data_IF_526461613530
#
_entry.id   IF_526461613530
#
_cell.length_a   1.000
_cell.length_b   1.000
_cell.length_c   1.000
_cell.angle_alpha   90.00
_cell.angle_beta   90.00
_cell.angle_gamma   90.00
#
_symmetry.space_group_name_H-M   'P 1'
#
loop_
_entity.id
_entity.type
_entity.pdbx_description
1 polymer ?
#
# COMPACT_ATOMS: atom_id res chain seq x y z
N UNK A 1 -41.69 23.05 -9.22
CA UNK A 1 -41.82 24.32 -9.87
C UNK A 1 -41.40 25.56 -8.44
N UNK A 2 -40.79 25.87 -7.93
CA UNK A 2 -40.07 27.29 -8.58
C UNK A 2 -38.61 27.07 -8.04
N UNK A 3 -37.58 27.92 -8.70
CA UNK A 3 -35.90 27.94 -8.51
C UNK A 3 -35.71 28.92 -7.62
N UNK A 4 -34.83 28.93 -6.63
CA UNK A 4 -34.23 30.41 -6.34
C UNK A 4 -32.73 30.54 -6.59
N UNK A 5 -32.47 31.42 -7.56
CA UNK A 5 -31.14 31.94 -7.89
C UNK A 5 -31.30 33.29 -7.03
N UNK A 6 -29.56 33.28 -6.60
CA UNK A 6 -29.17 34.40 -5.60
C UNK A 6 -27.83 33.67 -5.05
N UNK A 7 -26.92 34.61 -5.12
CA UNK A 7 -26.20 35.87 -6.03
C UNK A 7 -24.80 35.90 -6.23
N UNK A 8 -24.42 35.86 -7.03
CA UNK A 8 -23.34 35.74 -7.51
C UNK A 8 -22.32 37.21 -7.77
N UNK A 9 -23.11 38.02 -7.13
CA UNK A 9 -22.05 39.45 -7.25
C UNK A 9 -21.87 40.44 -6.25
N UNK A 10 -22.60 39.77 -5.04
CA UNK A 10 -22.33 40.50 -3.68
C UNK A 10 -20.52 40.14 -3.37
N UNK A 11 -20.52 38.92 -3.67
CA UNK A 11 -18.82 38.26 -3.19
C UNK A 11 -17.71 39.18 -3.58
N UNK A 12 -18.03 39.43 -5.07
CA UNK A 12 -16.74 40.09 -5.97
C UNK A 12 -16.64 41.82 -4.98
N UNK A 13 -17.57 42.43 -4.65
CA UNK A 13 -17.75 43.70 -4.05
C UNK A 13 -16.48 42.89 -2.95
N UNK A 14 -16.99 42.36 -1.51
CA UNK A 14 -16.15 42.45 -0.90
C UNK A 14 -14.91 42.00 -1.08
N UNK A 15 -14.13 40.78 -1.89
CA UNK A 15 -12.41 40.65 -2.36
C UNK A 15 -11.94 42.21 -3.04
N UNK A 16 -12.68 43.41 -2.92
CA UNK A 16 -12.13 44.50 -4.12
C UNK A 16 -11.65 45.67 -2.44
N UNK A 17 -12.79 45.37 -1.50
CA UNK A 17 -12.72 46.46 -0.38
C UNK A 17 -11.32 45.72 0.46
N UNK A 18 -11.19 44.07 0.67
CA UNK A 18 -9.66 43.90 1.30
C UNK A 18 -8.62 43.91 0.69
N UNK A 19 -8.26 44.30 0.09
CA UNK A 19 -7.24 44.71 -0.98
C UNK A 19 -6.81 45.94 -0.77
N UNK A 20 -7.61 46.88 -0.74
CA UNK A 20 -7.69 48.53 -0.81
C UNK A 20 -7.48 49.02 0.85
N UNK A 21 -7.66 48.25 1.57
CA UNK A 21 -7.70 48.17 3.06
C UNK A 21 -6.03 47.84 3.73
N UNK A 22 -5.75 46.38 2.75
CA UNK A 22 -4.04 45.88 2.96
C UNK A 22 -3.23 46.86 2.76
N UNK A 23 -3.51 47.71 1.61
CA UNK A 23 -2.35 48.39 1.15
C UNK A 23 -2.24 50.10 2.06
N UNK A 24 -2.99 50.31 2.60
CA UNK A 24 -3.21 51.51 3.45
C UNK A 24 -2.70 51.09 5.06
N UNK A 25 -3.18 50.23 5.26
CA UNK A 25 -2.11 49.60 6.46
C UNK A 25 -0.85 49.34 6.31
N UNK A 26 -0.43 49.18 5.48
CA UNK A 26 0.96 49.35 5.21
C UNK A 26 1.94 50.86 4.78
N UNK A 27 1.25 51.68 4.05
CA UNK A 27 2.03 53.11 4.29
C UNK A 27 1.86 53.49 6.00
N UNK A 28 0.45 53.10 6.81
CA UNK A 28 0.51 53.54 8.25
C UNK A 28 1.86 53.42 9.22
N UNK A 29 1.93 51.69 8.95
CA UNK A 29 2.98 51.82 9.37
C UNK A 29 4.55 52.00 8.85
N UNK A 30 5.30 52.84 7.96
CA UNK A 30 5.89 53.62 7.72
C UNK A 30 6.20 55.05 8.17
N UNK A 31 5.23 55.58 9.02
CA UNK A 31 5.13 56.85 9.56
C UNK A 31 5.85 57.09 10.78
N UNK A 32 5.72 55.76 11.48
CA UNK A 32 6.46 55.27 12.81
C UNK A 32 7.40 55.27 13.44
N UNK A 33 8.31 55.05 12.63
CA UNK A 33 9.93 55.11 12.37
C UNK A 33 10.98 56.01 12.09
N UNK A 34 10.95 57.42 12.94
CA UNK A 34 11.71 58.31 13.05
C UNK A 34 12.95 58.08 13.63
N UNK A 35 13.26 56.67 14.77
CA UNK A 35 14.64 56.32 15.07
C UNK A 35 15.71 55.28 14.88
N UNK A 36 15.63 54.79 13.71
CA UNK A 36 16.62 53.71 13.16
C UNK A 36 17.42 53.88 13.07
N UNK A 37 19.06 53.95 12.82
CA UNK A 37 20.16 54.70 12.28
C UNK A 37 20.23 53.16 11.45
N UNK A 38 20.38 54.11 10.01
CA UNK A 38 20.78 53.04 8.98
C UNK A 38 19.40 52.43 8.34
N UNK A 39 18.42 52.84 8.36
CA UNK A 39 17.03 52.98 7.31
C UNK A 39 17.59 52.15 6.07
N UNK A 40 18.67 52.95 5.29
CA UNK A 40 18.89 51.99 4.11
C UNK A 40 19.55 51.07 3.63
N UNK A 41 20.68 50.34 4.93
CA UNK A 41 21.22 49.18 5.12
C UNK A 41 19.80 48.55 5.56
N UNK A 42 19.19 48.20 6.58
CA UNK A 42 17.70 47.54 6.41
C UNK A 42 16.89 47.18 5.13
N UNK A 43 16.44 48.41 4.16
CA UNK A 43 15.84 48.42 2.89
C UNK A 43 16.95 47.67 2.08
N UNK A 44 17.85 47.93 1.94
CA UNK A 44 18.65 46.99 0.89
C UNK A 44 19.00 45.47 1.21
N UNK A 45 19.13 45.06 2.70
CA UNK A 45 19.75 43.55 3.23
C UNK A 45 18.01 43.21 3.12
N UNK A 46 16.89 43.82 3.10
CA UNK A 46 15.29 42.99 3.30
C UNK A 46 15.22 42.94 1.41
N UNK A 47 15.40 44.29 1.04
CA UNK A 47 14.94 43.79 -0.48
C UNK A 47 16.12 42.88 -1.29
N UNK A 48 17.44 42.59 -0.63
CA UNK A 48 18.14 41.15 -1.54
C UNK A 48 17.05 39.96 -0.75
N UNK A 49 17.25 39.86 0.82
CA UNK A 49 16.21 38.96 0.79
C UNK A 49 14.93 38.53 0.39
N UNK A 50 14.17 39.53 0.37
CA UNK A 50 12.85 39.58 -0.70
C UNK A 50 13.15 38.79 -1.86
N UNK A 51 14.20 39.61 -2.53
CA UNK A 51 14.82 39.47 -4.06
C UNK A 51 15.38 37.82 -3.94
N UNK A 52 15.96 37.14 -3.32
CA UNK A 52 16.68 36.09 -2.87
C UNK A 52 15.35 34.95 -3.19
N UNK A 53 14.83 35.27 -2.24
CA UNK A 53 13.20 34.40 -1.87
C UNK A 53 12.14 34.65 -3.22
N UNK A 54 12.20 35.57 -3.53
CA UNK A 54 10.90 35.70 -4.47
C UNK A 54 11.04 34.57 -5.57
N UNK A 55 12.09 34.43 -6.27
CA UNK A 55 12.54 33.03 -7.31
C UNK A 55 12.26 31.87 -6.62
N UNK A 56 12.71 31.82 -4.89
CA UNK A 56 12.46 30.50 -4.44
C UNK A 56 10.98 29.92 -4.11
N UNK A 57 10.15 30.95 -3.79
CA UNK A 57 9.02 31.14 -3.57
C UNK A 57 7.84 31.10 -5.17
N UNK A 58 8.51 31.50 -5.89
CA UNK A 58 7.71 31.45 -7.16
C UNK A 58 7.92 30.73 -7.74
N UNK A 59 9.00 29.57 -8.09
CA UNK A 59 9.27 28.43 -8.69
C UNK A 59 8.61 26.90 -7.58
N UNK A 60 8.39 27.36 -6.03
CA UNK A 60 7.77 26.75 -5.09
C UNK A 60 6.32 26.91 -5.30
N UNK A 61 5.61 28.23 -5.67
CA UNK A 61 4.06 28.62 -5.95
C UNK A 61 3.78 28.16 -7.30
N UNK A 62 4.47 27.62 -8.42
CA UNK A 62 4.28 27.64 -9.55
C UNK A 62 4.35 25.72 -9.56
N UNK A 63 5.07 25.21 -8.91
CA UNK A 63 5.43 23.63 -8.82
C UNK A 63 3.94 23.52 -7.96
N UNK A 64 3.35 24.45 -7.33
CA UNK A 64 2.30 24.08 -6.30
C UNK A 64 0.67 24.29 -7.15
N UNK A 65 1.27 25.33 -8.27
CA UNK A 65 0.19 25.59 -9.16
C UNK A 65 0.38 25.29 -11.02
N UNK A 66 0.58 24.51 -10.85
CA UNK A 66 -0.20 23.55 -12.36
C UNK A 66 -1.12 24.20 -12.48
N UNK A 67 -2.29 24.62 -12.96
CA UNK A 67 -3.41 25.20 -12.99
C UNK A 67 -4.13 23.58 -13.59
N UNK A 68 -4.82 23.60 -13.32
CA UNK A 68 -5.99 22.16 -13.38
C UNK A 68 -6.19 22.23 -14.99
N UNK A 69 -6.33 23.15 -15.48
CA UNK A 69 -6.18 23.55 -16.97
C UNK A 69 -4.94 23.19 -17.61
N UNK A 70 -3.56 23.46 -17.41
CA UNK A 70 -2.41 22.94 -17.63
C UNK A 70 -1.93 21.50 -17.59
N UNK A 71 -2.54 20.59 -16.60
CA UNK A 71 -2.91 19.03 -16.23
C UNK A 71 -3.87 18.63 -17.13
N UNK A 72 -5.11 19.23 -17.48
CA UNK A 72 -6.14 19.30 -18.51
C UNK A 72 -5.54 19.45 -20.56
N UNK A 73 -4.28 20.12 -20.56
CA UNK A 73 -3.66 20.55 -22.04
C UNK A 73 -2.81 19.18 -22.15
N UNK A 74 -2.12 19.05 -20.97
CA UNK A 74 -1.30 17.91 -21.06
C UNK A 74 -1.60 16.26 -21.19
N UNK A 75 -2.77 16.14 -20.64
CA UNK A 75 -3.58 15.04 -20.87
C UNK A 75 -4.32 15.09 -22.16
N UNK A 76 -5.45 16.20 -22.97
CA UNK A 76 -5.53 16.51 -24.36
C UNK A 76 -4.08 16.49 -25.02
N UNK A 77 -2.79 16.84 -25.10
CA UNK A 77 -2.04 16.49 -25.60
C UNK A 77 -1.25 14.92 -25.62
N UNK A 78 -1.71 13.96 -24.81
CA UNK A 78 -1.81 12.55 -24.88
C UNK A 78 -2.38 11.76 -25.81
N UNK A 79 -3.88 12.60 -25.64
CA UNK A 79 -4.84 11.96 -26.60
C UNK A 79 -4.65 12.25 -27.82
N UNK A 80 -4.39 13.77 -28.43
CA UNK A 80 -3.57 13.76 -30.18
C UNK A 80 -2.81 13.10 -30.18
N UNK A 81 -1.97 12.29 -29.65
CA UNK A 81 -0.82 11.44 -30.13
C UNK A 81 -1.25 10.02 -30.56
N UNK A 82 -0.99 9.06 -31.72
CA UNK A 82 -1.92 7.70 -31.68
C UNK A 82 -1.27 7.05 -31.04
N UNK A 83 -0.18 7.00 -30.13
CA UNK A 83 0.91 6.15 -28.96
C UNK A 83 0.09 5.42 -27.74
N UNK A 84 0.41 4.39 -27.75
CA UNK A 84 -0.07 3.77 -26.27
C UNK A 84 0.77 4.04 -25.00
N UNK A 85 2.24 4.00 -25.52
CA UNK A 85 3.51 4.14 -24.60
C UNK A 85 3.66 5.06 -23.27
N UNK A 86 2.80 6.53 -24.09
CA UNK A 86 2.99 8.02 -22.94
C UNK A 86 1.73 7.78 -22.58
N UNK A 87 1.03 7.11 -22.94
CA UNK A 87 -0.55 7.27 -22.10
C UNK A 87 0.15 6.12 -20.48
N UNK A 88 0.49 4.98 -20.72
CA UNK A 88 1.61 4.30 -20.20
C UNK A 88 2.48 4.96 -18.71
N UNK A 89 3.03 5.75 -19.82
CA UNK A 89 4.42 6.33 -18.92
C UNK A 89 3.66 7.29 -17.78
N UNK A 90 2.08 7.86 -18.54
CA UNK A 90 1.29 8.59 -17.55
C UNK A 90 1.07 8.18 -16.28
N UNK A 91 0.41 7.00 -16.41
CA UNK A 91 -0.16 6.08 -15.11
C UNK A 91 0.53 5.76 -14.52
N UNK A 92 2.12 4.96 -14.75
CA UNK A 92 3.23 4.91 -14.32
C UNK A 92 3.92 5.96 -13.30
N UNK A 93 4.31 7.25 -13.87
CA UNK A 93 4.72 8.55 -13.57
C UNK A 93 4.00 9.48 -12.71
N UNK A 94 2.63 9.55 -12.63
CA UNK A 94 2.07 10.49 -12.00
C UNK A 94 1.42 9.64 -10.32
N UNK A 95 1.29 10.53 -9.93
CA UNK A 95 1.09 9.97 -8.28
C UNK A 95 -0.50 9.61 -7.84
N UNK A 96 -0.44 8.75 -7.03
CA UNK A 96 -1.80 8.08 -6.81
C UNK A 96 -2.69 8.87 -5.79
N UNK A 97 -2.45 10.42 -5.96
CA UNK A 97 -3.50 11.34 -5.03
C UNK A 97 -4.40 12.20 -5.84
N UNK A 98 -5.64 12.72 -4.88
CA UNK A 98 -6.80 12.91 -5.23
C UNK A 98 -6.82 14.29 -6.84
N UNK A 99 -5.90 14.89 -6.82
CA UNK A 99 -5.42 16.10 -7.20
C UNK A 99 -5.49 15.15 -8.66
N UNK A 100 -4.74 13.86 -8.95
CA UNK A 100 -4.62 13.25 -10.25
C UNK A 100 -5.65 12.40 -10.70
N UNK A 101 -6.58 12.37 -9.68
CA UNK A 101 -7.40 11.17 -9.84
C UNK A 101 -8.37 11.30 -11.40
N UNK A 102 -8.78 12.42 -11.40
CA UNK A 102 -10.24 12.17 -12.51
C UNK A 102 -9.41 12.59 -13.96
N UNK A 103 -8.05 12.62 -14.35
CA UNK A 103 -7.21 12.77 -15.20
C UNK A 103 -6.65 11.18 -15.07
N UNK A 104 -6.06 10.79 -14.41
CA UNK A 104 -5.63 9.06 -14.42
C UNK A 104 -6.58 8.46 -14.91
N UNK A 105 -8.06 8.40 -14.71
CA UNK A 105 -9.11 7.65 -14.21
C UNK A 105 -9.62 7.65 -16.51
N UNK A 106 -9.07 8.83 -16.70
CA UNK A 106 -9.36 9.53 -18.23
C UNK A 106 -8.33 8.80 -19.23
N UNK A 107 -7.14 8.75 -19.36
CA UNK A 107 -5.80 8.39 -19.49
C UNK A 107 -5.78 7.10 -19.44
N UNK A 108 -6.43 5.97 -18.32
CA UNK A 108 -6.42 4.43 -18.11
C UNK A 108 -7.66 4.09 -19.43
N UNK A 109 -8.61 5.18 -19.27
CA UNK A 109 -10.00 4.45 -20.61
C UNK A 109 -9.43 4.48 -21.35
N UNK A 110 -8.33 6.00 -22.02
CA UNK A 110 -8.26 5.82 -23.42
C UNK A 110 -7.29 4.62 -23.95
N UNK A 111 -6.48 4.61 -22.74
CA UNK A 111 -5.46 3.22 -22.93
C UNK A 111 -5.74 2.44 -23.04
N UNK A 112 -6.76 2.34 -22.17
CA UNK A 112 -7.35 0.39 -22.15
C UNK A 112 -8.34 1.00 -23.58
N UNK A 113 -9.36 1.39 -24.33
CA UNK A 113 -9.66 1.39 -25.57
C UNK A 113 -8.69 1.37 -26.73
N UNK A 114 -7.18 2.23 -26.85
CA UNK A 114 -6.27 1.87 -27.53
C UNK A 114 -5.89 0.62 -27.77
N UNK A 115 -5.54 -0.38 -26.40
CA UNK A 115 -5.27 -1.76 -26.17
C UNK A 115 -6.44 -3.06 -26.67
N UNK A 116 -7.60 -2.77 -26.41
CA UNK A 116 -8.91 -3.35 -27.04
C UNK A 116 -8.53 -3.29 -29.18
N UNK A 117 -8.11 -2.29 -29.33
CA UNK A 117 -8.20 -2.06 -30.76
C UNK A 117 -6.83 -2.95 -31.56
N UNK A 118 -6.04 -2.82 -30.81
CA UNK A 118 -4.84 -3.91 -31.09
C UNK A 118 -5.27 -5.32 -30.88
N UNK A 119 -5.72 -5.71 -29.50
CA UNK A 119 -6.98 -6.97 -29.49
C UNK A 119 -7.46 -6.93 -30.49
N UNK A 120 -7.84 -6.47 -31.54
CA UNK A 120 -8.85 -6.85 -32.23
C UNK A 120 -8.00 -7.16 -33.16
N UNK A 121 -6.76 -6.49 -34.28
CA UNK A 121 -6.24 -6.67 -34.88
C UNK A 121 -5.46 -7.94 -34.80
N UNK A 122 -5.18 -8.52 -33.48
CA UNK A 122 -4.13 -9.50 -33.31
C UNK A 122 -5.43 -10.43 -32.81
N UNK A 123 -6.84 -10.66 -32.67
CA UNK A 123 -7.34 -11.30 -33.16
C UNK A 123 -7.76 -12.00 -34.66
N UNK A 124 -7.92 -11.08 -35.52
CA UNK A 124 -7.66 -11.64 -36.79
C UNK A 124 -6.34 -12.43 -37.06
N UNK A 125 -5.13 -12.09 -36.77
CA UNK A 125 -4.13 -13.09 -36.85
C UNK A 125 -3.78 -14.67 -36.52
N UNK A 126 -3.33 -15.15 -37.07
CA UNK A 126 -3.33 -16.75 -37.09
C UNK A 126 -2.13 -16.72 -35.68
N UNK A 127 -2.64 -17.40 -34.71
CA UNK A 127 -1.62 -18.20 -33.48
C UNK A 127 -0.59 -18.53 -33.18
N UNK A 128 0.45 -18.21 -34.20
CA UNK A 128 1.75 -18.66 -33.90
C UNK A 128 2.63 -18.25 -33.21
N UNK A 129 3.73 -18.68 -32.45
CA UNK A 129 4.42 -18.59 -31.41
C UNK A 129 5.53 -16.96 -31.98
N UNK A 130 5.80 -16.33 -33.52
CA UNK A 130 6.24 -15.51 -34.12
C UNK A 130 5.56 -14.39 -33.97
N UNK A 131 3.95 -14.35 -33.95
CA UNK A 131 3.07 -13.36 -33.98
C UNK A 131 2.68 -13.06 -32.51
N UNK A 132 2.94 -13.65 -31.35
CA UNK A 132 2.83 -13.37 -30.25
C UNK A 132 4.28 -12.81 -30.27
N UNK A 133 5.76 -13.22 -30.44
CA UNK A 133 6.92 -12.40 -30.03
C UNK A 133 6.72 -10.82 -31.04
N UNK A 134 6.21 -10.75 -32.21
CA UNK A 134 5.53 -9.33 -32.13
C UNK A 134 5.09 -8.51 -31.36
N UNK A 135 3.71 -9.43 -30.58
CA UNK A 135 3.27 -8.61 -30.14
C UNK A 135 3.47 -8.18 -28.52
N UNK A 136 4.31 -8.98 -28.17
CA UNK A 136 5.64 -8.80 -27.27
C UNK A 136 5.78 -7.80 -27.27
N UNK A 137 6.87 -7.87 -28.20
CA UNK A 137 8.32 -6.70 -28.16
C UNK A 137 7.52 -5.31 -28.48
N UNK A 138 6.18 -5.18 -29.17
CA UNK A 138 5.09 -3.63 -29.50
C UNK A 138 4.12 -3.51 -28.11
N UNK A 139 3.76 -4.37 -27.85
CA UNK A 139 2.75 -3.82 -26.43
C UNK A 139 2.78 -5.16 -24.69
N UNK A 140 3.86 -5.60 -25.01
CA UNK A 140 3.60 -6.52 -23.41
C UNK A 140 3.72 -5.22 -22.73
N UNK A 141 4.40 -4.10 -22.68
CA UNK A 141 4.29 -2.82 -21.68
C UNK A 141 3.19 -1.96 -21.17
N UNK A 142 2.26 -1.71 -22.56
CA UNK A 142 1.45 -1.00 -22.56
C UNK A 142 0.47 -1.97 -22.52
N UNK A 143 0.02 -2.97 -23.47
CA UNK A 143 -1.68 -3.75 -23.39
C UNK A 143 -1.11 -5.31 -22.84
N UNK A 144 -0.97 -5.37 -21.56
CA UNK A 144 -0.41 -6.80 -21.10
C UNK A 144 -1.70 -8.00 -21.61
N UNK A 145 -2.76 -7.11 -20.92
CA UNK A 145 -4.09 -8.20 -21.28
C UNK A 145 -4.20 -8.94 -22.56
N UNK A 146 -4.06 -7.77 -23.45
CA UNK A 146 -4.38 -8.25 -24.73
C UNK A 146 -3.13 -9.49 -25.07
N UNK A 147 -1.76 -9.14 -24.92
CA UNK A 147 -0.94 -9.55 -25.39
C UNK A 147 -1.17 -11.08 -24.70
N UNK A 148 -1.46 -11.26 -23.59
CA UNK A 148 -1.76 -12.53 -22.59
C UNK A 148 -2.87 -13.21 -23.06
N UNK A 149 -3.84 -12.73 -23.27
CA UNK A 149 -4.90 -13.45 -24.02
C UNK A 149 -4.85 -14.06 -25.44
N UNK A 150 -3.54 -13.22 -26.51
CA UNK A 150 -3.13 -13.58 -27.20
C UNK A 150 -2.51 -14.83 -27.28
N UNK A 151 -1.69 -14.91 -26.17
CA UNK A 151 -0.46 -15.58 -25.97
C UNK A 151 -1.49 -17.46 -25.48
N UNK A 152 -2.45 -17.36 -24.95
CA UNK A 152 -3.68 -18.07 -24.59
C UNK A 152 -4.19 -18.52 -25.85
N UNK A 153 -4.12 -18.06 -27.12
CA UNK A 153 -4.71 -18.49 -28.17
C UNK A 153 -3.20 -19.64 -29.25
N UNK A 154 -2.47 -19.19 -28.75
CA UNK A 154 -1.09 -19.59 -28.97
C UNK A 154 -0.85 -21.07 -28.24
N UNK A 155 -0.73 -21.41 -27.10
CA UNK A 155 -0.82 -22.45 -26.57
C UNK A 155 -1.64 -23.39 -27.29
N UNK A 156 -3.38 -22.92 -26.99
CA UNK A 156 -4.82 -23.79 -27.14
C UNK A 156 -4.35 -23.67 -28.71
N UNK A 157 -4.16 -23.00 -29.94
CA UNK A 157 -3.76 -24.22 -30.92
C UNK A 157 -2.76 -24.55 -31.06
N UNK A 158 -1.46 -24.78 -30.16
CA UNK A 158 -0.72 -25.72 -30.31
C UNK A 158 -0.63 -27.08 -29.43
N UNK A 159 -1.46 -27.47 -28.64
CA UNK A 159 -2.11 -28.18 -28.25
C UNK A 159 -3.67 -28.97 -28.97
N UNK A 160 -3.58 -28.19 -30.08
CA UNK A 160 -4.87 -28.90 -30.95
C UNK A 160 -4.42 -29.22 -31.98
N UNK A 161 -3.19 -28.72 -32.72
CA UNK A 161 -2.25 -29.33 -33.91
C UNK A 161 -1.85 -31.15 -32.74
N UNK A 162 -1.55 -31.16 -31.80
CA UNK A 162 -1.45 -32.25 -30.97
C UNK A 162 -1.60 -32.63 -30.90
N UNK A 163 -2.47 -32.78 -31.05
CA UNK A 163 -3.88 -33.52 -30.59
C UNK A 163 -4.62 -34.55 -31.78
N UNK A 164 -4.59 -33.39 -32.58
CA UNK A 164 -4.84 -33.81 -34.51
C UNK A 164 -4.04 -34.71 -35.09
N UNK A 165 -2.63 -34.86 -34.13
CA UNK A 165 -1.73 -35.61 -34.55
C UNK A 165 -1.57 -36.75 -33.76
N UNK A 166 -2.30 -37.43 -32.79
CA UNK A 166 -2.66 -38.42 -32.56
C UNK A 166 -3.15 -39.48 -33.54
N UNK A 167 -2.46 -40.91 -32.81
CA UNK A 167 -2.72 -41.32 -34.55
C UNK A 167 -4.63 -42.59 -33.86
N UNK A 168 -5.11 -42.78 -34.51
CA UNK A 168 -6.54 -43.26 -34.08
C UNK A 168 -6.44 -44.86 -33.68
N UNK A 169 -6.56 -45.19 -32.49
CA UNK A 169 -6.89 -46.86 -32.64
C UNK A 169 -7.98 -47.14 -32.24
N UNK A 170 -8.20 -48.53 -33.47
CA UNK A 170 -9.26 -48.71 -33.75
C UNK A 170 -10.33 -49.82 -32.38
N UNK A 171 -11.65 -49.37 -32.60
CA UNK A 171 -12.21 -50.01 -31.51
C UNK A 171 -12.12 -51.46 -31.58
N UNK A 172 -12.35 -51.82 -30.55
CA UNK A 172 -12.40 -54.02 -29.94
C UNK A 172 -13.74 -54.27 -30.72
N UNK A 173 -13.42 -55.39 -31.24
CA UNK A 173 -14.57 -56.48 -32.32
C UNK A 173 -15.37 -57.41 -30.87
N UNK A 174 -16.36 -57.32 -30.94
CA UNK A 174 -16.85 -58.05 -29.90
C UNK A 174 -16.29 -59.52 -29.03
N UNK A 175 -16.60 -59.96 -27.87
CA UNK A 175 -16.05 -61.45 -27.14
C UNK A 175 -17.23 -62.26 -27.26
N UNK A 176 -15.99 -63.60 -27.73
CA UNK A 176 -17.07 -64.90 -27.76
C UNK A 176 -16.88 -65.30 -26.09
N UNK A 177 -17.75 -66.35 -25.84
CA UNK A 177 -18.25 -67.11 -25.12
C UNK A 177 -17.55 -67.66 -24.00
N UNK A 178 -17.19 -67.60 -23.00
CA UNK A 178 -16.12 -68.50 -21.95
C UNK A 178 -15.73 -69.92 -21.87
N UNK A 179 -14.62 -70.43 -21.88
CA UNK A 179 -14.34 -71.67 -21.59
C UNK A 179 -13.57 -71.37 -20.51
N UNK A 180 -13.98 -73.02 -19.41
CA UNK A 180 -13.79 -72.94 -17.77
C UNK A 180 -12.33 -73.11 -17.34
N UNK A 181 -11.78 -72.74 -16.41
CA UNK A 181 -10.29 -72.33 -15.27
C UNK A 181 -9.85 -73.50 -14.81
N UNK A 182 -8.48 -73.81 -15.22
CA UNK A 182 -7.40 -74.55 -14.09
C UNK A 182 -7.01 -74.09 -12.84
N UNK A 183 -6.68 -74.10 -12.04
CA UNK A 183 -6.43 -73.69 -11.06
C UNK A 183 -5.02 -73.04 -10.88
N UNK A 184 -4.39 -72.18 -9.64
CA UNK A 184 -3.92 -70.94 -9.83
C UNK A 184 -2.66 -71.74 -9.59
N UNK A 185 -1.42 -70.65 -10.19
CA UNK A 185 -0.16 -70.24 -10.04
C UNK A 185 0.18 -69.08 -9.20
N UNK A 186 1.19 -69.21 -8.71
CA UNK A 186 1.15 -67.38 -7.90
C UNK A 186 2.08 -66.57 -8.70
N UNK A 187 1.90 -65.33 -8.68
CA UNK A 187 2.09 -64.03 -9.78
C UNK A 187 1.99 -63.01 -8.54
N UNK A 188 2.87 -62.87 -7.68
CA UNK A 188 4.09 -61.65 -8.16
C UNK A 188 3.69 -60.54 -7.75
N UNK A 189 4.26 -59.44 -7.04
CA UNK A 189 3.91 -57.87 -6.73
C UNK A 189 3.90 -57.12 -8.22
N UNK A 190 2.75 -56.08 -8.28
CA UNK A 190 2.67 -55.23 -9.41
C UNK A 190 4.12 -54.52 -9.48
N UNK A 191 4.32 -54.18 -11.19
CA UNK A 191 5.42 -53.39 -11.40
C UNK A 191 5.53 -52.40 -10.47
N UNK A 192 6.36 -52.13 -9.87
CA UNK A 192 7.05 -50.57 -9.60
C UNK A 192 7.04 -49.46 -10.92
N UNK A 193 6.27 -48.12 -10.59
CA UNK A 193 7.00 -47.25 -11.65
C UNK A 193 8.05 -47.08 -12.14
N UNK A 194 7.75 -46.51 -13.90
CA UNK A 194 9.09 -46.12 -14.04
C UNK A 194 10.17 -45.56 -13.34
N UNK A 195 11.31 -45.65 -13.12
CA UNK A 195 12.57 -44.69 -12.03
C UNK A 195 12.31 -43.55 -13.24
N UNK A 196 12.00 -42.13 -12.74
CA UNK A 196 12.48 -40.87 -13.44
C UNK A 196 13.83 -41.15 -13.26
N UNK A 197 14.68 -40.75 -14.52
CA UNK A 197 15.77 -40.69 -14.25
C UNK A 197 16.41 -39.38 -13.38
N UNK A 198 17.12 -39.57 -12.83
CA UNK A 198 18.11 -38.76 -11.55
C UNK A 198 18.07 -37.51 -12.34
N UNK A 199 18.79 -37.37 -13.15
CA UNK A 199 18.89 -36.34 -13.88
C UNK A 199 17.68 -34.85 -14.47
N UNK A 200 16.75 -35.21 -14.58
CA UNK A 200 15.19 -34.88 -14.48
C UNK A 200 14.78 -34.57 -13.54
N UNK A 201 15.08 -35.77 -12.39
CA UNK A 201 14.46 -35.03 -10.70
C UNK A 201 15.33 -33.61 -10.00
N UNK A 202 16.64 -33.75 -11.13
CA UNK A 202 17.40 -32.50 -10.38
C UNK A 202 16.88 -31.19 -11.07
N UNK A 203 16.78 -31.51 -12.44
CA UNK A 203 16.06 -30.46 -13.20
C UNK A 203 15.17 -29.85 -12.71
N UNK A 204 13.87 -30.82 -12.23
CA UNK A 204 12.28 -30.03 -12.25
C UNK A 204 12.60 -29.18 -11.07
N UNK A 205 13.05 -30.40 -9.43
CA UNK A 205 13.79 -29.38 -8.50
C UNK A 205 14.64 -28.11 -8.72
N UNK A 206 15.74 -27.65 -9.66
CA UNK A 206 16.02 -26.76 -9.89
C UNK A 206 15.21 -25.62 -10.38
N UNK A 207 14.28 -25.83 -11.41
CA UNK A 207 13.19 -24.77 -11.77
C UNK A 207 12.60 -24.13 -10.79
N UNK A 208 11.15 -25.46 -9.59
CA UNK A 208 10.90 -25.42 -8.75
C UNK A 208 11.44 -24.58 -8.00
N UNK A 209 12.33 -24.66 -7.14
CA UNK A 209 13.41 -23.39 -7.08
C UNK A 209 13.62 -22.22 -7.06
N UNK A 210 13.81 -22.32 -8.40
CA UNK A 210 13.75 -20.77 -9.42
C UNK A 210 12.72 -20.22 -9.00
N UNK A 211 11.53 -20.90 -9.31
CA UNK A 211 10.01 -20.37 -9.06
C UNK A 211 9.64 -19.78 -8.08
N UNK A 212 9.58 -20.69 -6.81
CA UNK A 212 9.68 -20.45 -5.47
C UNK A 212 10.24 -19.02 -5.30
N UNK A 213 11.87 -18.69 -5.97
CA UNK A 213 12.61 -17.37 -5.93
C UNK A 213 12.29 -15.97 -6.52
N UNK A 214 11.53 -16.34 -7.72
CA UNK A 214 10.96 -15.58 -8.28
C UNK A 214 9.39 -14.92 -8.05
N UNK A 215 8.39 -15.44 -7.35
CA UNK A 215 7.27 -15.06 -6.47
C UNK A 215 7.91 -15.03 -5.40
N UNK A 216 8.48 -14.93 -4.25
CA UNK A 216 9.02 -14.17 -3.35
C UNK A 216 9.11 -12.70 -3.91
N UNK A 217 10.74 -12.51 -4.57
CA UNK A 217 11.46 -11.44 -5.24
C UNK A 217 10.04 -10.84 -6.29
N UNK A 218 9.08 -10.98 -6.90
CA UNK A 218 8.22 -10.42 -7.39
C UNK A 218 7.01 -9.79 -6.64
N UNK A 219 6.88 -10.53 -5.52
CA UNK A 219 5.77 -10.97 -4.48
C UNK A 219 6.26 -8.98 -4.23
N UNK A 220 7.61 -9.26 -3.56
CA UNK A 220 8.49 -8.34 -2.52
C UNK A 220 8.42 -6.56 -3.61
N UNK A 221 8.90 -6.92 -4.36
CA UNK A 221 8.81 -5.49 -5.09
C UNK A 221 6.96 -5.06 -5.63
N UNK A 222 6.65 -5.79 -5.62
CA UNK A 222 4.78 -5.35 -6.04
C UNK A 222 4.37 -5.47 -7.33
N UNK A 223 5.22 -6.49 -7.77
CA UNK A 223 4.83 -6.88 -9.88
C UNK A 223 3.94 -8.15 -9.19
N UNK A 224 2.62 -7.70 -8.71
CA UNK A 224 1.66 -9.10 -8.59
C UNK A 224 1.44 -9.69 -9.77
N UNK A 225 1.33 -8.91 -11.08
CA UNK A 225 1.13 -9.37 -12.57
C UNK A 225 2.00 -11.01 -12.65
N UNK A 226 3.64 -10.39 -12.35
CA UNK A 226 4.22 -11.23 -12.36
C UNK A 226 4.48 -12.22 -11.36
N UNK A 227 4.31 -12.02 -9.96
CA UNK A 227 4.40 -13.06 -8.94
C UNK A 227 3.15 -14.06 -9.40
N UNK A 228 2.08 -13.70 -9.82
CA UNK A 228 0.95 -14.40 -9.17
C UNK A 228 1.43 -15.59 -10.89
N UNK A 229 2.10 -15.87 -11.57
CA UNK A 229 2.60 -16.62 -12.25
C UNK A 229 3.47 -17.55 -11.43
N UNK A 230 4.21 -16.76 -11.36
CA UNK A 230 5.45 -17.81 -10.52
C UNK A 230 5.16 -18.09 -8.45
N UNK A 231 4.24 -17.63 -8.33
CA UNK A 231 3.40 -18.29 -7.63
C UNK A 231 2.56 -19.27 -7.05
N UNK A 232 1.68 -18.87 -8.08
CA UNK A 232 0.98 -20.02 -8.62
C UNK A 232 1.55 -21.96 -8.64
N UNK A 233 3.01 -21.46 -9.51
CA UNK A 233 3.78 -22.69 -9.72
C UNK A 233 3.89 -23.23 -8.38
N UNK A 234 4.56 -22.58 -7.57
CA UNK A 234 5.05 -22.94 -6.34
C UNK A 234 4.49 -23.32 -5.44
N UNK A 235 3.10 -22.75 -5.49
CA UNK A 235 1.80 -23.00 -4.35
C UNK A 235 1.49 -24.39 -5.03
N UNK A 236 1.10 -24.73 -5.86
CA UNK A 236 0.74 -25.99 -6.42
C UNK A 236 1.61 -27.19 -5.91
N UNK A 237 3.03 -26.88 -6.11
CA UNK A 237 3.78 -27.60 -5.35
C UNK A 237 4.08 -27.60 -3.95
N UNK A 238 3.05 -26.88 -3.41
CA UNK A 238 3.23 -27.26 -1.76
C UNK A 238 3.77 -26.20 -0.67
N UNK A 239 4.54 -25.19 -1.42
CA UNK A 239 5.28 -24.05 -0.84
C UNK A 239 4.36 -22.99 -0.53
N UNK A 240 4.02 -22.97 1.10
CA UNK A 240 3.18 -22.70 2.41
C UNK A 240 3.22 -20.91 1.78
N UNK A 241 4.86 -20.57 1.61
CA UNK A 241 4.49 -18.82 1.18
C UNK A 241 3.83 -18.26 0.17
N UNK A 242 4.17 -19.53 -0.89
CA UNK A 242 3.55 -19.22 -2.07
C UNK A 242 1.80 -18.85 -1.90
N UNK A 243 1.61 -20.40 -1.43
CA UNK A 243 0.38 -20.71 -1.27
C UNK A 243 -0.09 -19.28 -0.55
N UNK A 244 0.26 -18.25 0.39
CA UNK A 244 -0.27 -16.92 0.96
C UNK A 244 -0.06 -16.07 0.08
N UNK A 245 1.20 -15.95 -0.60
CA UNK A 245 1.05 -14.69 -1.74
C UNK A 245 0.05 -15.13 -2.40
N UNK A 246 -0.13 -16.17 -3.36
CA UNK A 246 -1.40 -16.49 -4.23
C UNK A 246 -3.17 -16.09 -3.38
N UNK A 247 -3.03 -16.36 -2.39
CA UNK A 247 -4.44 -16.24 -1.11
C UNK A 247 -4.69 -14.83 -1.25
N UNK A 248 -3.17 -14.48 -0.98
CA UNK A 248 -3.29 -12.54 -0.75
C UNK A 248 -3.83 -11.88 -2.14
N UNK A 249 -3.00 -12.22 -3.35
CA UNK A 249 -3.32 -11.98 -4.46
C UNK A 249 -4.44 -12.09 -5.14
N UNK A 250 -5.12 -13.17 -4.75
CA UNK A 250 -6.62 -13.54 -5.32
C UNK A 250 -7.77 -12.66 -4.47
N UNK A 251 -6.97 -12.39 -2.85
CA UNK A 251 -8.25 -11.70 -2.42
C UNK A 251 -8.14 -10.26 -2.97
N UNK A 252 -7.07 -9.52 -3.15
CA UNK A 252 -7.24 -8.43 -3.86
C UNK A 252 -8.12 -8.53 -5.11
N UNK A 253 -8.01 -9.46 -5.65
CA UNK A 253 -8.63 -9.75 -7.60
C UNK A 253 -10.09 -9.92 -7.10
N UNK A 254 -10.34 -9.59 -6.16
CA UNK A 254 -12.00 -10.01 -5.86
C UNK A 254 -12.27 -11.27 -6.08
N UNK A 255 -11.25 -12.44 -5.93
CA UNK A 255 -11.62 -14.06 -5.85
C UNK A 255 -11.85 -14.63 -4.92
N UNK A 256 -12.77 -14.26 -3.91
CA UNK A 256 -12.68 -14.97 -2.14
C UNK A 256 -12.46 -16.27 -2.29
N UNK A 257 -13.06 -17.49 -3.01
CA UNK A 257 -12.87 -18.67 -2.93
C UNK A 257 -11.88 -19.15 -3.30
N UNK A 258 -10.96 -18.23 -4.11
CA UNK A 258 -9.81 -18.96 -4.38
C UNK A 258 -8.79 -18.41 -3.28
N UNK A 259 -8.99 -16.97 -2.89
CA UNK A 259 -8.38 -16.93 -1.85
C UNK A 259 -8.18 -17.70 -0.23
N UNK A 260 -9.47 -18.08 -0.18
CA UNK A 260 -9.89 -19.18 1.04
C UNK A 260 -9.01 -20.06 0.90
N UNK A 261 -9.40 -21.00 -0.16
CA UNK A 261 -8.58 -22.20 -0.76
C UNK A 261 -7.03 -21.91 -0.64
N UNK A 262 -6.28 -20.95 -0.73
CA UNK A 262 -4.84 -20.98 -0.88
C UNK A 262 -4.96 -20.64 0.28
N UNK A 263 -5.31 -19.96 1.23
CA UNK A 263 -4.90 -19.35 2.73
C UNK A 263 -5.10 -20.48 3.86
N UNK A 264 -5.73 -21.29 3.40
CA UNK A 264 -6.29 -22.69 4.19
C UNK A 264 -5.18 -23.51 4.07
N UNK A 265 -4.80 -24.01 2.56
CA UNK A 265 -3.66 -24.51 2.54
C UNK A 265 -1.72 -24.15 3.07
N UNK A 266 -1.74 -22.68 2.74
CA UNK A 266 -0.94 -22.08 3.65
C UNK A 266 -0.94 -22.48 5.20
N UNK A 267 -1.97 -21.93 5.39
CA UNK A 267 -2.36 -21.89 7.08
C UNK A 267 -2.11 -23.47 7.78
N UNK A 268 -2.71 -24.68 7.15
CA UNK A 268 -2.59 -26.08 7.52
C UNK A 268 -0.86 -26.34 7.43
N UNK A 269 -0.40 -25.77 6.47
CA UNK A 269 1.35 -26.13 6.99
C UNK A 269 1.82 -24.85 7.94
N UNK A 270 1.04 -24.60 8.58
CA UNK A 270 1.37 -23.94 9.98
C UNK A 270 1.93 -22.73 9.40
N UNK A 271 1.93 -21.99 7.85
CA UNK A 271 2.49 -20.68 8.03
C UNK A 271 2.16 -19.07 8.69
N UNK A 272 2.80 -18.82 9.19
CA UNK A 272 2.20 -17.68 10.23
C UNK A 272 1.58 -16.42 9.10
N UNK A 273 1.58 -16.30 8.34
CA UNK A 273 1.05 -15.19 7.68
C UNK A 273 -0.20 -15.77 6.88
N UNK A 274 0.07 -17.19 6.54
CA UNK A 274 -1.08 -17.91 6.18
C UNK A 274 -2.21 -17.79 6.67
N UNK A 275 -2.02 -18.33 8.28
CA UNK A 275 -2.90 -17.88 9.43
C UNK A 275 -3.48 -16.87 9.85
N UNK A 276 -3.06 -15.93 9.55
CA UNK A 276 -3.38 -14.58 9.90
C UNK A 276 -4.31 -14.16 8.62
N UNK A 277 -4.23 -14.44 7.26
CA UNK A 277 -4.77 -14.26 6.50
C UNK A 277 -6.04 -15.21 6.29
N UNK A 278 -5.47 -16.35 6.92
CA UNK A 278 -7.21 -17.05 7.14
C UNK A 278 -8.28 -16.65 7.93
N UNK A 279 -7.61 -16.15 8.89
CA UNK A 279 -8.27 -15.60 9.90
C UNK A 279 -9.23 -14.34 9.70
N UNK A 280 -8.70 -13.51 8.75
CA UNK A 280 -8.86 -12.26 8.60
C UNK A 280 -10.47 -12.20 7.33
N UNK A 281 -10.01 -13.52 6.57
CA UNK A 281 -11.13 -14.51 5.59
C UNK A 281 -12.36 -15.01 6.57
N UNK A 282 -12.23 -15.73 8.05
CA UNK A 282 -13.05 -16.00 8.58
C UNK A 282 -13.54 -14.80 9.72
N UNK A 283 -12.92 -13.47 10.11
CA UNK A 283 -13.82 -12.53 10.30
C UNK A 283 -14.20 -11.77 9.27
N UNK A 284 -14.20 -11.44 8.28
CA UNK A 284 -14.90 -10.69 7.19
C UNK A 284 -15.84 -11.44 6.20
N UNK A 285 -15.75 -12.79 6.56
CA UNK A 285 -17.02 -13.75 5.64
C UNK A 285 -16.39 -14.19 4.48
N UNK A 286 -15.46 -14.03 4.06
CA UNK A 286 -14.65 -13.96 2.47
C UNK A 286 -14.55 -15.69 1.66
N UNK A 287 -15.44 -15.75 1.03
CA UNK A 287 -15.01 -17.19 0.79
C UNK A 287 -15.44 -18.42 2.07
N UNK A 288 -16.06 -17.69 2.69
CA UNK A 288 -16.35 -18.45 3.84
C UNK A 288 -17.54 -18.01 4.40
N UNK A 289 -18.16 -18.43 5.42
CA UNK A 289 -19.07 -17.95 6.57
C UNK A 289 -17.93 -17.37 7.41
N UNK A 290 -18.85 -16.25 7.87
CA UNK A 290 -17.79 -15.50 9.36
C UNK A 290 -18.02 -16.39 10.39
N UNK A 291 -16.98 -16.57 11.17
CA UNK A 291 -16.85 -17.58 11.96
C UNK A 291 -15.44 -16.64 13.35
N UNK A 292 -15.76 -15.62 13.68
CA UNK A 292 -15.30 -15.07 15.09
C UNK A 292 -13.61 -16.35 15.87
N UNK A 293 -14.88 -16.89 16.11
CA UNK A 293 -14.08 -17.98 17.10
C UNK A 293 -12.84 -18.81 16.65
N UNK A 294 -13.08 -19.12 14.89
CA UNK A 294 -12.17 -19.76 14.20
C UNK A 294 -10.68 -18.77 13.57
N UNK A 295 -11.33 -17.42 13.85
CA UNK A 295 -10.38 -16.26 13.30
C UNK A 295 -9.96 -16.23 14.62
N UNK A 296 -10.00 -15.98 15.86
CA UNK A 296 -9.38 -15.93 17.08
C UNK A 296 -8.40 -16.79 17.37
N UNK A 297 -8.46 -18.64 16.64
CA UNK A 297 -8.04 -19.49 17.51
C UNK A 297 -6.49 -19.22 16.34
N UNK A 298 -7.22 -18.96 15.16
CA UNK A 298 -5.56 -18.81 14.25
C UNK A 298 -4.89 -17.45 14.34
N UNK A 299 -5.44 -16.57 14.72
CA UNK A 299 -4.68 -15.26 15.24
C UNK A 299 -3.47 -15.78 16.08
N UNK A 300 -4.13 -16.21 17.42
CA UNK A 300 -3.51 -17.07 18.79
C UNK A 300 -2.17 -18.08 17.76
N UNK A 301 -2.43 -18.90 17.15
CA UNK A 301 -1.25 -19.89 16.16
C UNK A 301 -0.35 -18.64 15.90
N UNK A 302 -0.86 -18.04 14.97
CA UNK A 302 -0.19 -16.53 14.07
C UNK A 302 1.46 -16.12 15.17
N UNK A 303 0.37 -15.61 16.07
CA UNK A 303 0.78 -15.05 16.93
C UNK A 303 2.20 -15.71 18.41
N UNK A 304 1.68 -16.99 18.70
CA UNK A 304 2.67 -17.94 18.97
C UNK A 304 3.72 -18.32 18.43
N UNK A 305 3.75 -18.13 16.72
CA UNK A 305 4.84 -17.92 16.20
C UNK A 305 5.73 -16.81 16.17
N UNK A 306 5.12 -15.64 16.75
CA UNK A 306 6.26 -14.44 16.42
C UNK A 306 5.60 -13.32 16.16
N UNK A 307 4.68 -13.21 15.10
CA UNK A 307 4.54 -12.46 13.96
C UNK A 307 3.76 -11.05 14.41
N UNK A 308 4.38 -10.02 14.79
CA UNK A 308 4.10 -9.24 15.64
C UNK A 308 2.26 -8.90 14.85
N UNK A 309 2.02 -8.05 13.63
CA UNK A 309 1.04 -7.74 13.60
C UNK A 309 -0.19 -8.97 13.73
N UNK A 310 0.05 -9.96 13.92
CA UNK A 310 -1.08 -11.43 14.70
C UNK A 310 -1.08 -11.19 16.45
N UNK A 311 0.18 -11.02 16.96
CA UNK A 311 0.08 -10.23 17.87
C UNK A 311 -0.63 -9.01 18.84
N UNK A 312 -0.54 -8.07 17.25
CA UNK A 312 -1.38 -6.98 17.93
C UNK A 312 -2.93 -7.70 17.81
N UNK A 313 -3.09 -8.01 16.63
CA UNK A 313 -4.65 -8.80 16.20
C UNK A 313 -5.33 -9.31 17.69
N UNK A 314 -4.50 -10.43 18.06
CA UNK A 314 -4.94 -11.11 19.28
C UNK A 314 -5.44 -10.18 20.38
N UNK A 315 -4.52 -9.48 20.58
CA UNK A 315 -4.78 -8.33 21.25
C UNK A 315 -5.47 -7.52 21.53
N UNK A 316 -6.28 -7.02 20.41
CA UNK A 316 -7.54 -6.50 19.91
C UNK A 316 -8.51 -7.56 20.25
N UNK A 317 -8.63 -8.46 19.66
CA UNK A 317 -9.78 -9.66 20.00
C UNK A 317 -9.86 -9.74 21.60
N UNK A 318 -8.75 -9.52 22.38
CA UNK A 318 -9.18 -9.98 24.11
C UNK A 318 -9.58 -8.31 24.36
N UNK A 319 -9.28 -7.47 23.93
CA UNK A 319 -10.13 -6.70 24.54
C UNK A 319 -10.92 -6.28 24.24
N UNK A 320 -12.05 -6.33 22.74
CA UNK A 320 -13.09 -6.60 22.27
C UNK A 320 -13.81 -7.71 22.32
N UNK A 321 -13.07 -8.81 22.87
CA UNK A 321 -14.09 -9.96 23.23
C UNK A 321 -14.32 -10.69 21.77
N UNK A 322 -13.87 -10.25 20.93
CA UNK A 322 -13.99 -11.08 19.68
C UNK A 322 -13.56 -12.55 19.20
N UNK A 323 -14.56 -13.53 18.96
CA UNK A 323 -14.20 -14.86 19.02
C UNK A 323 -13.48 -15.35 20.45
N UNK A 324 -13.81 -14.39 21.76
CA UNK A 324 -12.79 -14.97 22.98
C UNK A 324 -13.52 -14.44 23.83
N UNK A 325 -13.98 -14.65 24.89
CA UNK A 325 -14.06 -13.54 26.69
C UNK A 325 -13.15 -12.33 26.37
N UNK A 326 -13.30 -11.31 26.88
CA UNK A 326 -12.78 -9.71 27.02
C UNK A 326 -11.77 -10.15 27.93
N UNK A 327 -10.45 -9.88 27.99
CA UNK A 327 -9.20 -9.99 29.27
C UNK A 327 -8.14 -9.14 28.33
N UNK A 328 -8.32 -8.04 29.12
CA UNK A 328 -7.68 -7.01 28.63
C UNK A 328 -6.02 -7.32 29.48
N UNK A 329 -5.93 -7.73 30.16
CA UNK A 329 -4.76 -7.93 31.22
C UNK A 329 -4.05 -9.13 29.59
N UNK A 330 -4.83 -10.13 29.07
CA UNK A 330 -3.83 -10.63 27.95
C UNK A 330 -4.08 -9.81 26.55
N UNK A 331 -4.98 -9.09 26.62
CA UNK A 331 -4.54 -8.07 25.39
C UNK A 331 -3.49 -6.97 25.62
N UNK A 332 -2.81 -6.56 26.86
CA UNK A 332 -1.77 -5.93 26.69
C UNK A 332 -0.18 -6.74 26.58
N UNK A 333 -0.42 -7.63 27.13
CA UNK A 333 0.72 -8.94 27.12
C UNK A 333 1.27 -8.95 25.57
N UNK A 334 0.11 -9.28 24.96
CA UNK A 334 -0.04 -9.46 23.45
C UNK A 334 0.78 -8.01 22.51
N UNK A 335 -0.09 -7.03 22.98
CA UNK A 335 0.39 -5.65 22.58
C UNK A 335 2.15 -5.50 22.86
N UNK A 336 2.69 -5.91 24.55
CA UNK A 336 3.95 -5.74 24.49
C UNK A 336 4.88 -6.90 23.53
N UNK A 337 4.33 -7.79 23.61
CA UNK A 337 5.16 -8.61 22.60
C UNK A 337 5.41 -7.99 21.14
N UNK A 338 4.25 -7.42 20.36
CA UNK A 338 4.23 -7.10 18.98
C UNK A 338 5.15 -5.53 19.21
N UNK A 339 4.93 -4.74 20.06
CA UNK A 339 5.33 -3.70 20.10
C UNK A 339 7.03 -3.57 20.79
N UNK A 340 7.76 -4.94 21.21
CA UNK A 340 8.79 -5.17 20.75
C UNK A 340 9.85 -5.91 19.83
N UNK A 341 8.80 -5.72 19.34
CA UNK A 341 9.14 -6.14 17.26
C UNK A 341 9.09 -4.51 17.01
N UNK A 342 8.90 -3.83 17.48
CA UNK A 342 8.98 -2.42 16.97
C UNK A 342 7.49 -1.84 15.99
N UNK A 343 6.74 -2.60 16.22
CA UNK A 343 5.09 -2.57 16.04
C UNK A 343 4.32 -1.41 16.22
N UNK A 344 4.34 -0.30 15.56
CA UNK A 344 4.02 0.88 15.67
C UNK A 344 2.13 1.29 16.59
N UNK A 345 1.53 0.19 15.91
CA UNK A 345 -0.31 0.35 16.39
C UNK A 345 -0.23 -0.22 17.73
N UNK A 346 0.60 -1.32 18.16
CA UNK A 346 1.00 -1.88 19.54
C UNK A 346 1.60 -1.15 20.56
N UNK A 347 2.52 -0.34 20.18
CA UNK A 347 3.04 0.78 21.24
C UNK A 347 1.64 2.12 21.24
N UNK A 348 0.91 2.25 20.25
CA UNK A 348 0.06 3.34 20.56
C UNK A 348 -0.99 2.53 21.68
N UNK A 349 -1.49 1.49 21.05
CA UNK A 349 -2.30 0.83 22.25
C UNK A 349 -2.03 0.95 23.12
N UNK A 350 -0.80 0.30 23.57
CA UNK A 350 -0.27 0.71 25.22
C UNK A 350 -0.14 1.90 25.72
N UNK A 351 0.32 2.93 24.99
CA UNK A 351 0.03 4.14 25.40
C UNK A 351 -1.28 4.96 25.70
N UNK A 352 -2.40 4.23 24.92
CA UNK A 352 -3.56 4.67 24.92
C UNK A 352 -4.31 3.80 26.58
N UNK A 353 -3.69 2.32 26.38
CA UNK A 353 -4.04 1.82 27.76
C UNK A 353 -3.58 2.31 28.99
N UNK A 354 -2.51 3.19 28.92
CA UNK A 354 -2.13 3.55 29.86
C UNK A 354 -1.99 4.80 30.27
N UNK A 355 -2.81 5.83 29.52
CA UNK A 355 -3.39 7.37 29.61
C UNK A 355 -4.71 7.10 30.13
N UNK A 356 -5.43 5.97 30.29
CA UNK A 356 -6.84 6.33 31.01
C UNK A 356 -7.34 5.04 31.45
N UNK A 357 -7.87 4.82 32.74
CA UNK A 357 -9.10 3.76 32.82
C UNK A 357 -8.05 3.31 34.66
N UNK A 358 -8.36 1.91 34.93
CA UNK A 358 -8.11 1.97 36.02
C UNK A 358 -6.53 1.25 36.48
N UNK A 359 -5.61 0.88 35.21
CA UNK A 359 -4.44 0.56 34.69
C UNK A 359 -3.64 1.96 34.35
N UNK A 360 -4.52 3.39 34.96
CA UNK A 360 -3.61 4.84 34.07
C UNK A 360 -2.34 4.65 34.32
N UNK A 361 -1.27 4.69 33.67
CA UNK A 361 0.25 4.85 34.45
C UNK A 361 0.44 6.17 32.91
N UNK A 362 0.60 7.42 33.19
CA UNK A 362 0.92 8.57 32.41
C UNK A 362 2.55 8.23 31.66
N UNK A 363 2.90 7.81 32.98
CA UNK A 363 4.84 7.77 32.68
C UNK A 363 5.16 6.35 31.61
N UNK A 364 4.29 5.40 31.84
CA UNK A 364 4.26 4.22 30.60
C UNK A 364 4.03 4.64 29.60
N UNK A 365 2.62 5.26 29.30
CA UNK A 365 2.25 5.97 28.40
C UNK A 365 2.95 6.51 27.61
N UNK A 366 3.97 7.68 28.00
CA UNK A 366 4.46 8.73 27.49
C UNK A 366 5.88 7.69 27.02
N UNK A 367 6.36 7.01 27.39
CA UNK A 367 7.19 5.77 27.72
C UNK A 367 7.19 5.46 25.60
N UNK A 368 6.13 4.75 25.97
CA UNK A 368 5.14 4.11 24.75
C UNK A 368 4.98 4.85 23.59
N UNK A 369 4.69 6.43 24.03
CA UNK A 369 4.54 7.11 22.72
C UNK A 369 5.97 7.67 22.16
N UNK A 370 6.48 8.11 23.36
CA UNK A 370 8.63 8.56 22.72
C UNK A 370 8.74 6.97 21.60
N UNK A 371 8.75 5.59 22.12
CA UNK A 371 9.05 5.02 21.48
C UNK A 371 8.66 4.77 19.92
N UNK A 372 7.37 5.02 19.82
CA UNK A 372 6.77 4.96 18.30
C UNK A 372 6.88 6.30 17.38
N UNK A 373 7.14 7.36 18.43
CA UNK A 373 7.42 9.10 17.92
C UNK A 373 8.65 8.72 17.42
N UNK A 374 9.73 8.16 17.99
CA UNK A 374 11.31 8.02 17.41
C UNK A 374 10.89 6.97 15.64
N UNK A 375 9.70 6.34 16.04
CA UNK A 375 10.20 5.50 14.29
C UNK A 375 8.97 6.41 13.65
N UNK A 376 8.64 7.92 13.43
CA UNK A 376 8.23 9.08 12.81
C UNK A 376 6.51 8.49 12.35
N UNK A 377 6.21 7.96 13.84
CA UNK A 377 5.23 7.97 13.88
C UNK A 377 4.07 9.30 14.03
N UNK A 378 3.17 10.09 13.27
CA UNK A 378 3.10 11.55 13.06
C UNK A 378 1.96 11.53 14.67
N UNK A 379 0.76 10.49 14.65
CA UNK A 379 0.36 9.98 15.64
C UNK A 379 0.76 10.65 17.36
N UNK A 380 2.14 9.11 17.06
CA UNK A 380 2.46 9.41 18.68
C UNK A 380 2.85 10.35 18.95
N UNK A 381 3.94 11.61 17.60
CA UNK A 381 4.14 12.54 17.98
C UNK A 381 3.46 13.88 18.17
N UNK A 382 2.20 13.63 17.80
CA UNK A 382 1.60 14.37 18.16
C UNK A 382 1.01 14.33 19.34
N UNK A 383 0.40 13.14 19.94
CA UNK A 383 0.25 12.58 21.17
C UNK A 383 1.03 13.08 22.27
N UNK A 384 2.57 12.98 21.86
CA UNK A 384 3.59 13.14 22.64
C UNK A 384 3.62 14.70 23.03
N UNK A 385 3.35 15.60 21.98
CA UNK A 385 3.31 16.68 22.12
C UNK A 385 2.28 17.28 22.84
N UNK A 386 1.31 17.20 23.15
CA UNK A 386 0.13 17.08 23.80
C UNK A 386 0.12 16.70 25.19
N UNK A 387 0.91 15.61 25.51
CA UNK A 387 1.20 15.12 26.86
C UNK A 387 2.10 15.81 27.42
N UNK A 388 3.04 16.69 26.48
CA UNK A 388 4.36 17.84 27.38
C UNK A 388 3.52 19.17 27.40
N UNK A 389 2.50 19.56 26.68
CA UNK A 389 2.04 20.97 26.25
C UNK A 389 1.27 20.79 28.32
N UNK A 390 0.12 19.16 28.53
CA UNK A 390 -0.38 19.74 29.15
C UNK A 390 0.25 19.05 30.80
N UNK A 391 1.25 18.79 30.52
CA UNK A 391 2.18 18.02 31.89
C UNK A 391 1.57 16.70 32.31
N UNK A 392 0.77 15.70 31.12
CA UNK A 392 0.98 14.84 31.18
C UNK A 392 1.90 13.97 31.50
N UNK A 393 2.26 13.22 32.86
CA UNK A 393 3.44 12.41 33.75
C UNK A 393 4.65 13.46 33.42
N UNK A 394 4.43 14.65 33.65
CA UNK A 394 5.84 15.63 34.53
C UNK A 394 4.94 17.06 34.48
N UNK A 395 6.13 18.08 34.44
CA UNK A 395 5.67 19.21 34.42
C UNK A 395 5.78 19.50 32.75
N UNK A 396 4.84 20.72 32.44
CA UNK A 396 4.36 21.27 31.43
C UNK A 396 5.79 21.54 30.58
N UNK A 397 5.92 21.47 28.96
CA UNK A 397 7.12 21.76 28.71
C UNK A 397 6.43 22.06 26.86
N UNK A 398 6.34 23.69 26.98
CA UNK A 398 6.07 23.88 25.49
C UNK A 398 6.74 23.66 24.50
N UNK A 399 8.32 23.75 24.94
CA UNK A 399 9.64 23.64 23.73
C UNK A 399 9.42 22.27 23.27
N UNK A 400 9.54 21.13 24.22
CA UNK A 400 9.07 19.40 23.55
C UNK A 400 7.94 19.67 23.20
N UNK A 401 6.54 20.57 23.62
CA UNK A 401 5.34 20.07 22.85
C UNK A 401 5.75 20.93 21.62
N UNK A 402 5.99 22.02 21.24
CA UNK A 402 6.42 22.30 20.06
C UNK A 402 7.14 21.82 19.56
N UNK A 403 8.22 20.87 19.32
CA UNK A 403 9.42 20.04 18.89
C UNK A 403 8.64 18.98 18.07
N UNK A 404 7.67 18.36 19.38
CA UNK A 404 7.24 17.10 19.11
C UNK A 404 5.89 17.12 18.03
N UNK A 405 5.06 18.33 18.36
CA UNK A 405 3.96 18.93 17.60
C UNK A 405 4.42 19.32 15.73
N UNK A 406 5.54 19.97 16.11
CA UNK A 406 6.43 20.37 14.50
C UNK A 406 6.50 19.31 13.96
N UNK A 407 6.73 18.12 14.27
CA UNK A 407 8.00 16.63 13.89
C UNK A 407 5.94 16.16 13.06
N UNK A 408 5.25 15.90 14.06
CA UNK A 408 4.01 15.15 13.59
C UNK A 408 3.32 16.12 12.31
N UNK A 409 3.39 17.54 12.25
CA UNK A 409 2.77 18.44 11.01
C UNK A 409 3.72 17.68 10.01
N UNK A 410 5.23 17.63 10.10
CA UNK A 410 6.11 17.49 9.20
C UNK A 410 5.77 15.98 8.21
N UNK A 411 5.54 14.84 9.18
CA UNK A 411 4.81 13.66 8.72
C UNK A 411 3.57 13.28 8.49
N UNK A 412 2.87 14.88 8.28
CA UNK A 412 1.76 14.35 7.70
C UNK A 412 0.05 14.70 8.69
N UNK A 413 0.38 15.39 10.32
CA UNK A 413 -0.48 15.05 11.26
C UNK A 413 -1.00 16.47 11.10
N UNK A 414 -1.94 16.79 10.42
CA UNK A 414 -2.47 18.57 10.06
C UNK A 414 -2.89 18.94 11.58
N UNK A 415 -3.50 17.72 12.45
CA UNK A 415 -4.28 18.47 13.32
C UNK A 415 -3.37 18.77 14.35
N UNK A 416 -1.77 19.09 13.92
CA UNK A 416 -0.84 19.73 14.74
C UNK A 416 -0.60 21.31 14.48
N UNK A 417 -1.22 21.39 13.55
CA UNK A 417 -0.77 22.97 13.00
C UNK A 417 -1.91 23.88 14.17
N UNK A 418 -3.26 23.84 14.70
CA UNK A 418 -3.48 24.56 15.71
C UNK A 418 -2.59 24.53 16.95
N UNK A 419 -2.45 23.40 17.48
CA UNK A 419 -1.62 23.14 18.41
C UNK A 419 -0.61 24.01 18.19
N UNK A 420 0.30 24.26 17.44
CA UNK A 420 1.50 24.86 17.32
C UNK A 420 1.07 26.20 17.61
N UNK A 421 0.17 26.75 16.77
CA UNK A 421 -0.21 28.27 16.81
C UNK A 421 -0.38 28.39 18.35
N UNK A 422 -1.10 27.56 19.37
CA UNK A 422 -1.42 27.79 20.48
C UNK A 422 -0.09 28.10 21.83
N UNK A 423 0.82 26.97 21.42
CA UNK A 423 1.99 26.68 22.07
C UNK A 423 2.73 27.89 21.84
N UNK A 424 3.06 28.23 20.42
CA UNK A 424 4.09 29.12 20.23
C UNK A 424 3.61 30.70 21.22
N UNK A 425 2.03 30.84 21.65
CA UNK A 425 2.12 31.74 21.91
C UNK A 425 2.58 31.83 23.79
N UNK A 426 2.50 30.53 23.84
CA UNK A 426 3.21 30.48 25.18
C UNK A 426 4.23 29.94 25.58
N UNK A 427 5.36 30.48 24.55
CA UNK A 427 7.18 30.73 24.24
C UNK A 427 7.25 31.85 24.30
N UNK A 428 8.60 32.25 24.76
CA UNK A 428 9.61 33.44 24.40
C UNK A 428 9.90 33.50 23.50
N UNK A 429 10.19 34.53 23.06
CA UNK A 429 10.87 34.87 21.28
C UNK A 429 12.48 33.86 21.05
N UNK A 430 13.25 33.57 22.40
CA UNK A 430 14.58 33.27 22.61
C UNK A 430 13.69 31.57 22.43
N UNK A 431 12.58 30.68 23.78
CA UNK A 431 12.47 29.41 23.77
C UNK A 431 11.43 28.86 22.29
N UNK A 432 11.36 29.77 21.30
CA UNK A 432 10.73 29.56 20.15
C UNK A 432 11.88 29.24 19.33
N UNK A 433 12.80 30.42 19.16
CA UNK A 433 13.90 30.15 18.19
C UNK A 433 14.51 29.00 18.52
N UNK A 434 15.00 28.49 19.74
CA UNK A 434 16.22 27.15 19.85
C UNK A 434 14.88 26.27 19.79
N UNK A 435 13.56 26.05 20.08
CA UNK A 435 12.77 24.63 19.29
C UNK A 435 12.69 24.78 18.06
N UNK A 436 12.19 25.75 17.22
CA UNK A 436 12.64 25.86 15.36
C UNK A 436 14.29 25.15 14.97
N UNK A 437 15.01 25.74 15.80
CA UNK A 437 16.48 25.18 15.49
C UNK A 437 16.57 24.00 15.87
N UNK A 438 16.19 23.25 16.67
CA UNK A 438 15.97 21.86 17.18
C UNK A 438 15.19 21.04 15.94
N UNK A 439 14.22 21.65 15.39
CA UNK A 439 13.20 20.96 14.76
C UNK A 439 14.18 20.93 13.33
N UNK A 440 14.73 22.14 13.01
CA UNK A 440 15.50 22.17 11.88
C UNK A 440 16.65 21.32 11.79
N UNK A 441 17.74 21.01 13.32
CA UNK A 441 18.42 20.35 12.98
C UNK A 441 18.25 18.29 12.99
N UNK A 442 16.92 18.24 13.39
CA UNK A 442 16.72 17.10 13.36
C UNK A 442 16.49 17.25 11.60
N UNK A 443 16.05 17.60 11.56
CA UNK A 443 15.58 17.53 9.67
C UNK A 443 17.15 17.51 8.83
N UNK A 444 17.67 18.38 9.10
CA UNK A 444 19.21 17.98 8.08
C UNK A 444 20.23 16.74 8.58
N UNK A 445 19.68 16.27 9.70
CA UNK A 445 20.54 14.81 10.21
C UNK A 445 19.67 14.15 9.31
N UNK A 446 19.05 13.86 8.73
CA UNK A 446 17.71 12.42 8.04
C UNK A 446 18.51 12.43 6.30
N UNK A 447 19.03 13.92 6.07
CA UNK A 447 19.66 13.87 4.68
C UNK A 447 20.82 13.21 4.47
N UNK A 448 21.92 12.96 5.42
CA UNK A 448 22.85 12.18 5.48
C UNK A 448 22.85 11.06 5.69
#
# INVERSE_FOLDING_TARGET
>A
MVGGQFDWLEQRTQMRLTSKTLLVCLSVSLAGCESLPDRQRVLTVTNEIIAAQKDRFADFAERLKAPQAAREEEVNALFRQPFIDPLTDYLQSTPNDARYMPHRQQVSRERDRRCAVIGRQFAEKTPTPEALEEMRGDYSRSCPSQVQAFALRVEQSSEAIVQAAAPEVPEPAPAPAPAPTPPPRPVAKPPSEPARSARAVVSDQAESSKQASDCYLLFAIKNFQQAHHSCLAAAREGDAKAQHHIASLARQSGEPEAAFHWATRSAEQKHPAGQMLLADLYQDGEGTARDASRSFELLRLAAGQGLAEAQFATGQAYLEGNGTTVAPNKAVEHFVLAAGQNHIPAQLALAQYYSSGNEANPARARKWLLRAAKQDSAQAQYELGLSYSNGNAGRVDNMEAYVWLSKAMLNGDSRARAELKRIASNLTAEQLEMAQKRVQTGMTGRRS
#
